data_IF_313155920761
#
_entry.id   IF_313155920761
#
_cell.length_a   1.000
_cell.length_b   1.000
_cell.length_c   1.000
_cell.angle_alpha   90.00
_cell.angle_beta   90.00
_cell.angle_gamma   90.00
#
_symmetry.space_group_name_H-M   'P 1'
#
loop_
_entity.id
_entity.type
_entity.pdbx_description
1 polymer ?
#
# COMPACT_ATOMS: atom_id res chain seq x y z
N UNK A 1 31.95 25.53 -9.62
CA UNK A 1 32.84 24.14 -9.50
C UNK A 1 31.58 22.91 -9.70
N UNK A 2 32.13 22.12 -10.40
CA UNK A 2 30.72 20.76 -10.95
C UNK A 2 31.52 19.73 -10.32
N UNK A 3 30.97 19.03 -9.18
CA UNK A 3 30.83 17.54 -8.72
C UNK A 3 31.06 16.34 -9.55
N UNK A 4 31.44 15.64 -9.56
CA UNK A 4 30.98 14.07 -10.79
C UNK A 4 30.59 13.41 -9.88
N UNK A 5 29.04 12.68 -9.58
CA UNK A 5 28.48 11.89 -8.65
C UNK A 5 29.11 10.75 -8.70
N UNK A 6 29.79 10.42 -10.03
CA UNK A 6 30.66 9.24 -9.73
C UNK A 6 32.22 8.91 -8.58
N UNK A 7 32.09 10.38 -8.30
CA UNK A 7 33.33 10.49 -7.11
C UNK A 7 32.63 10.80 -5.68
N UNK A 8 31.33 10.11 -5.70
CA UNK A 8 30.78 10.06 -4.48
C UNK A 8 30.55 8.43 -3.59
N UNK A 9 31.56 7.59 -2.82
CA UNK A 9 30.96 6.90 -1.93
C UNK A 9 29.65 6.44 -2.30
N UNK A 10 29.73 4.83 -1.85
CA UNK A 10 28.08 4.18 -2.76
C UNK A 10 26.97 4.88 -1.08
N UNK A 11 27.74 4.85 0.06
CA UNK A 11 27.14 5.16 1.57
C UNK A 11 26.66 5.88 1.15
N UNK A 12 27.66 7.18 0.84
CA UNK A 12 27.30 8.61 0.54
C UNK A 12 25.39 9.00 -0.45
N UNK A 13 25.81 8.08 -1.34
CA UNK A 13 24.83 8.02 -2.56
C UNK A 13 23.64 7.34 -1.82
N UNK A 14 23.77 6.29 -1.47
CA UNK A 14 22.67 5.54 -0.70
C UNK A 14 22.19 6.27 0.34
N UNK A 15 22.63 6.93 1.56
CA UNK A 15 22.25 8.25 2.34
C UNK A 15 21.46 8.95 1.68
N UNK A 16 22.03 9.64 0.55
CA UNK A 16 21.27 10.33 -0.06
C UNK A 16 19.63 10.29 -0.72
N UNK A 17 19.62 8.47 -1.35
CA UNK A 17 18.45 8.13 -1.64
C UNK A 17 17.50 8.45 -0.68
N UNK A 18 17.34 7.57 0.39
CA UNK A 18 17.18 7.51 1.56
C UNK A 18 16.43 8.47 2.31
N UNK A 19 17.06 9.52 2.53
CA UNK A 19 16.86 11.15 2.61
C UNK A 19 15.67 11.79 1.94
N UNK A 20 16.60 11.12 0.70
CA UNK A 20 15.03 11.91 -0.79
C UNK A 20 13.77 11.10 -1.15
N UNK A 21 13.97 9.87 -0.42
CA UNK A 21 12.95 8.80 -0.23
C UNK A 21 11.76 9.32 0.92
N UNK A 22 12.66 9.78 2.09
CA UNK A 22 11.48 10.29 3.14
C UNK A 22 10.76 11.43 3.29
N UNK A 23 9.50 10.86 3.27
CA UNK A 23 8.35 11.79 3.11
C UNK A 23 8.58 13.08 4.55
N UNK A 24 8.33 14.32 3.91
CA UNK A 24 8.46 15.38 5.28
C UNK A 24 7.19 14.99 5.83
N UNK A 25 7.25 14.51 7.49
CA UNK A 25 6.39 14.25 8.15
C UNK A 25 6.71 15.34 9.20
N UNK A 26 7.24 16.43 9.01
CA UNK A 26 6.94 17.38 9.95
C UNK A 26 6.59 18.50 9.66
N UNK A 27 5.36 18.85 8.85
CA UNK A 27 4.76 19.75 8.75
C UNK A 27 3.58 19.71 8.35
N UNK A 28 2.29 20.42 8.88
CA UNK A 28 0.99 20.30 8.56
C UNK A 28 0.85 21.51 7.51
N UNK A 29 1.45 20.92 6.72
CA UNK A 29 1.14 22.32 5.44
C UNK A 29 0.22 21.20 4.93
N UNK A 30 -0.72 21.43 3.98
CA UNK A 30 -1.35 20.97 2.97
C UNK A 30 0.09 20.13 2.45
N UNK A 31 0.12 19.18 1.62
CA UNK A 31 1.12 18.72 0.62
C UNK A 31 0.86 19.28 -1.05
N UNK A 32 1.96 20.86 -1.18
CA UNK A 32 1.28 21.41 -2.11
C UNK A 32 2.38 20.30 -3.50
N UNK A 33 3.21 19.77 -3.18
CA UNK A 33 4.32 18.99 -3.70
C UNK A 33 4.41 17.45 -3.23
N UNK A 34 4.60 16.78 -4.24
CA UNK A 34 4.85 15.25 -3.93
C UNK A 34 6.05 15.06 -3.61
N UNK A 35 5.78 14.51 -2.18
CA UNK A 35 6.48 13.57 -0.81
C UNK A 35 7.64 13.21 -1.76
N UNK A 36 7.35 12.48 -2.11
CA UNK A 36 8.48 11.73 -3.53
C UNK A 36 9.45 12.40 -4.38
N UNK A 37 9.32 13.39 -4.70
CA UNK A 37 9.52 14.09 -6.19
C UNK A 37 11.00 14.07 -6.32
N UNK A 38 11.53 14.23 -5.17
CA UNK A 38 13.17 14.15 -5.52
C UNK A 38 13.68 12.88 -5.68
N UNK A 39 12.79 12.10 -5.04
CA UNK A 39 13.31 10.47 -5.23
C UNK A 39 13.01 9.97 -6.33
N UNK A 40 11.76 10.10 -7.45
CA UNK A 40 11.39 9.90 -8.24
C UNK A 40 12.37 10.41 -9.26
N UNK A 41 12.40 11.75 -9.30
CA UNK A 41 13.49 12.40 -9.74
C UNK A 41 14.94 11.59 -9.96
N UNK A 42 15.34 10.82 -9.06
CA UNK A 42 16.51 10.31 -9.26
C UNK A 42 16.60 8.52 -9.47
N UNK A 43 15.23 8.08 -9.58
CA UNK A 43 14.73 7.11 -10.31
C UNK A 43 15.14 7.36 -12.13
N UNK A 44 15.04 7.97 -12.62
CA UNK A 44 14.86 8.23 -13.61
C UNK A 44 16.94 8.82 -14.27
N UNK A 45 17.70 8.68 -13.08
CA UNK A 45 19.19 9.05 -13.71
C UNK A 45 19.58 7.80 -14.47
N UNK A 46 18.99 6.36 -13.76
CA UNK A 46 19.64 5.47 -14.28
C UNK A 46 19.09 3.95 -13.98
N UNK A 47 19.11 3.09 -14.50
CA UNK A 47 18.67 1.66 -13.99
C UNK A 47 19.04 1.66 -12.34
N UNK A 48 20.44 1.80 -12.04
CA UNK A 48 21.06 1.56 -10.92
C UNK A 48 20.86 2.33 -10.01
N UNK A 49 20.63 3.37 -10.12
CA UNK A 49 20.20 4.16 -9.44
C UNK A 49 18.14 4.08 -8.49
N UNK A 50 17.67 3.85 -10.42
CA UNK A 50 16.34 3.43 -9.74
C UNK A 50 16.28 2.04 -8.80
N UNK A 51 17.52 1.23 -9.07
CA UNK A 51 16.85 -0.27 -8.09
C UNK A 51 17.17 0.70 -6.81
N UNK A 52 18.07 1.24 -6.59
CA UNK A 52 19.12 1.82 -4.96
C UNK A 52 17.69 2.68 -4.47
N UNK A 53 16.93 3.51 -5.20
CA UNK A 53 15.90 4.27 -4.41
C UNK A 53 14.30 3.96 -4.54
N UNK A 54 14.29 3.42 -5.59
CA UNK A 54 12.68 2.32 -5.20
C UNK A 54 12.71 1.87 -4.35
N UNK A 55 13.26 0.83 -3.01
CA UNK A 55 13.11 0.20 -1.67
C UNK A 55 12.99 1.26 -0.94
N UNK A 56 13.93 2.36 -1.01
CA UNK A 56 12.91 3.72 -0.45
C UNK A 56 12.44 4.36 -0.82
N UNK A 57 11.90 4.70 -1.71
CA UNK A 57 10.51 4.92 -1.44
C UNK A 57 9.23 4.13 -1.56
N UNK A 58 9.38 2.77 -1.81
CA UNK A 58 8.65 1.90 -1.41
C UNK A 58 8.30 1.85 0.06
N UNK A 59 9.00 1.67 0.84
CA UNK A 59 9.47 1.17 2.33
C UNK A 59 8.38 2.22 2.85
N UNK A 60 7.95 3.37 2.47
CA UNK A 60 6.54 3.79 2.74
C UNK A 60 5.80 4.69 1.89
N UNK A 61 4.57 3.70 1.72
CA UNK A 61 3.52 4.24 0.69
C UNK A 61 2.39 5.03 1.24
N UNK A 62 1.74 6.27 0.59
CA UNK A 62 0.89 7.11 1.08
C UNK A 62 0.48 7.27 -0.27
N UNK A 63 -1.22 6.79 -0.06
CA UNK A 63 -2.28 6.42 -0.77
C UNK A 63 -3.68 7.51 -0.19
N UNK A 64 -3.14 8.73 -0.38
CA UNK A 64 -4.31 10.10 0.32
C UNK A 64 -5.54 9.82 -0.48
N UNK A 65 -5.39 10.05 -1.77
CA UNK A 65 -6.66 9.52 -2.53
C UNK A 65 -7.19 8.68 -3.52
N UNK A 66 -8.40 8.47 -3.79
CA UNK A 66 -8.76 7.39 -4.77
C UNK A 66 -7.90 7.39 -5.84
N UNK A 67 -7.24 8.93 -6.61
CA UNK A 67 -6.46 8.66 -7.43
C UNK A 67 -4.80 8.27 -7.13
N UNK A 68 -4.68 8.52 -5.64
CA UNK A 68 -3.44 7.73 -5.39
C UNK A 68 -3.37 6.53 -5.73
N UNK A 69 -4.53 5.85 -4.85
CA UNK A 69 -5.07 4.05 -4.90
C UNK A 69 -4.73 4.01 -6.62
N UNK A 70 -5.56 3.72 -7.36
CA UNK A 70 -5.51 3.75 -8.43
C UNK A 70 -4.07 4.02 -9.32
N UNK A 71 -3.04 5.39 -9.06
CA UNK A 71 -1.94 5.32 -9.95
C UNK A 71 -1.10 3.84 -9.31
N UNK A 72 -1.61 3.71 -7.78
CA UNK A 72 -0.62 2.46 -7.38
C UNK A 72 -0.67 1.60 -8.17
N UNK A 73 -1.84 0.96 -8.39
CA UNK A 73 -2.57 -0.56 -8.70
C UNK A 73 -2.44 -0.49 -10.11
N UNK A 74 -2.30 0.52 -11.01
CA UNK A 74 -1.82 0.68 -12.28
C UNK A 74 -0.26 0.55 -12.70
N UNK A 75 0.59 0.82 -11.51
CA UNK A 75 2.26 0.52 -11.34
C UNK A 75 1.82 -1.03 -10.89
N UNK A 76 1.19 -1.45 -9.87
CA UNK A 76 1.53 -2.86 -9.80
C UNK A 76 1.44 -3.65 -10.88
N UNK A 77 0.34 -3.32 -11.90
CA UNK A 77 -0.40 -4.27 -13.27
C UNK A 77 0.55 -3.92 -13.89
N UNK A 78 1.30 -2.15 -14.22
CA UNK A 78 2.32 -2.56 -15.38
C UNK A 78 3.66 -3.51 -14.78
N UNK A 79 3.99 -3.87 -13.22
CA UNK A 79 5.47 -4.37 -12.87
C UNK A 79 4.94 -5.89 -12.79
N UNK A 80 3.57 -6.56 -12.94
CA UNK A 80 3.25 -7.52 -13.18
C UNK A 80 3.43 -7.89 -14.46
N UNK A 81 3.49 -7.28 -15.42
CA UNK A 81 3.56 -7.31 -17.03
C UNK A 81 5.21 -7.43 -16.85
N UNK A 82 5.83 -6.68 -16.47
CA UNK A 82 7.21 -6.52 -16.58
C UNK A 82 8.00 -7.89 -15.74
N UNK A 83 7.64 -8.29 -15.01
CA UNK A 83 7.97 -9.48 -14.41
C UNK A 83 7.47 -10.76 -15.39
N UNK A 84 6.43 -10.76 -15.91
CA UNK A 84 6.46 -11.86 -16.68
C UNK A 84 6.88 -11.72 -18.24
N UNK A 85 6.98 -10.84 -18.51
CA UNK A 85 8.30 -10.49 -19.61
C UNK A 85 9.55 -10.47 -19.61
N UNK A 86 10.08 -10.73 -17.93
CA UNK A 86 11.60 -10.72 -17.82
C UNK A 86 12.41 -9.54 -18.08
N UNK A 87 11.49 -8.49 -18.18
CA UNK A 87 11.96 -6.62 -18.72
C UNK A 87 12.65 -6.28 -17.29
N UNK A 88 13.50 -5.25 -17.91
CA UNK A 88 14.99 -4.86 -16.91
C UNK A 88 14.45 -4.34 -16.32
N UNK A 89 12.93 -3.82 -16.04
CA UNK A 89 12.82 -2.25 -15.66
C UNK A 89 11.75 -3.27 -14.44
N UNK A 90 11.34 -4.63 -14.70
CA UNK A 90 10.64 -4.98 -13.77
C UNK A 90 11.15 -5.06 -11.82
N UNK A 91 10.20 -4.76 -11.14
CA UNK A 91 10.85 -4.72 -9.85
C UNK A 91 9.51 -5.04 -8.86
N UNK A 92 9.73 -5.87 -7.86
CA UNK A 92 8.76 -6.45 -6.96
C UNK A 92 8.50 -5.54 -6.45
N UNK A 93 7.13 -4.53 -6.25
CA UNK A 93 6.58 -3.45 -5.45
C UNK A 93 6.35 -4.39 -4.04
N UNK A 94 5.78 -5.67 -3.94
CA UNK A 94 5.29 -6.39 -2.98
C UNK A 94 6.28 -6.59 -1.51
N UNK A 95 7.58 -7.11 -1.93
CA UNK A 95 8.41 -7.34 -1.10
C UNK A 95 9.18 -5.66 -0.48
N UNK A 96 8.79 -4.71 -0.96
CA UNK A 96 9.62 -3.56 -0.47
C UNK A 96 8.39 -2.62 0.72
N UNK A 97 7.44 -2.91 0.25
CA UNK A 97 6.71 -2.14 1.12
C UNK A 97 6.45 -2.73 2.39
N UNK A 98 6.78 -1.95 3.46
CA UNK A 98 6.36 -2.09 4.24
C UNK A 98 5.82 -1.39 5.58
N UNK A 99 5.44 0.02 5.29
CA UNK A 99 4.34 0.80 5.82
C UNK A 99 3.54 1.69 4.71
N UNK A 100 2.21 1.51 4.87
CA UNK A 100 1.16 1.75 3.81
C UNK A 100 0.11 2.58 4.48
N UNK A 101 0.22 3.80 3.76
CA UNK A 101 -1.36 4.58 4.51
C UNK A 101 -2.42 4.87 3.58
N UNK A 102 -3.39 4.55 3.79
CA UNK A 102 -4.67 4.65 3.09
C UNK A 102 -5.69 5.70 3.35
N UNK A 103 -5.35 6.82 2.85
CA UNK A 103 -6.31 8.11 3.11
C UNK A 103 -7.98 7.84 3.06
N UNK A 104 -8.40 8.95 3.60
CA UNK A 104 -10.02 8.65 3.53
C UNK A 104 -10.53 9.35 1.78
N UNK A 105 -11.02 8.22 0.97
CA UNK A 105 -11.74 7.87 -0.38
C UNK A 105 -13.20 9.03 -0.02
N UNK A 106 -12.99 10.16 -0.55
CA UNK A 106 -14.36 10.44 -0.94
C UNK A 106 -15.02 9.60 -1.75
N UNK A 107 -15.74 8.87 -1.82
CA UNK A 107 -16.65 8.32 -2.84
C UNK A 107 -17.53 9.41 -2.95
N UNK A 108 -18.42 9.74 -4.00
CA UNK A 108 -19.27 10.72 -4.54
C UNK A 108 -20.38 10.76 -3.40
N UNK A 109 -20.14 12.37 -2.74
CA UNK A 109 -20.84 12.32 -1.88
C UNK A 109 -22.75 12.54 -1.31
N UNK A 110 -22.63 11.70 -0.44
CA UNK A 110 -24.47 11.59 -0.05
C UNK A 110 -25.02 11.02 -0.31
N UNK A 111 -25.41 9.61 0.07
CA UNK A 111 -26.79 8.78 0.24
C UNK A 111 -27.49 9.92 1.36
N UNK A 112 -28.83 10.03 1.51
CA UNK A 112 -29.50 10.49 2.11
C UNK A 112 -29.53 9.51 3.52
N UNK A 113 -29.52 10.14 4.58
CA UNK A 113 -29.67 8.87 5.62
C UNK A 113 -30.58 8.00 6.29
N UNK A 114 -30.67 7.32 4.99
CA UNK A 114 -31.77 5.89 5.60
C UNK A 114 -31.41 5.29 4.73
N UNK A 115 -29.75 4.99 4.00
CA UNK A 115 -29.62 3.87 3.40
C UNK A 115 -28.80 2.86 4.01
N UNK A 116 -28.94 1.74 4.83
CA UNK A 116 -28.43 0.98 5.01
C UNK A 116 -27.11 0.14 3.98
N UNK A 117 -27.05 0.60 3.21
CA UNK A 117 -26.32 0.15 2.38
C UNK A 117 -25.83 1.43 0.99
N UNK A 118 -24.43 0.95 1.41
CA UNK A 118 -23.66 2.15 0.47
C UNK A 118 -23.26 1.42 -0.68
N UNK A 119 -23.98 1.97 -1.88
CA UNK A 119 -24.12 2.21 -2.96
C UNK A 119 -21.90 2.21 -3.63
N UNK A 120 -22.04 0.93 -4.33
CA UNK A 120 -20.95 0.50 -4.56
C UNK A 120 -20.71 1.25 -5.71
N UNK A 121 -19.33 2.29 -6.03
CA UNK A 121 -19.04 3.04 -7.52
C UNK A 121 -19.04 1.99 -8.18
N UNK A 122 -19.63 1.72 -8.83
CA UNK A 122 -19.50 1.26 -10.51
C UNK A 122 -18.34 1.26 -10.98
N UNK A 123 -17.32 3.00 -11.23
CA UNK A 123 -16.34 2.82 -12.37
C UNK A 123 -15.22 2.06 -11.08
N UNK A 124 -15.08 2.17 -9.94
CA UNK A 124 -13.75 1.98 -9.07
C UNK A 124 -13.99 0.19 -9.03
N UNK A 125 -14.77 -0.67 -9.22
CA UNK A 125 -15.02 -2.18 -8.89
C UNK A 125 -14.23 -3.17 -10.26
N UNK A 126 -14.58 -1.90 -11.21
CA UNK A 126 -13.56 -2.81 -12.65
C UNK A 126 -12.02 -2.20 -12.33
N UNK A 127 -11.10 -1.36 -11.84
CA UNK A 127 -10.49 -0.87 -11.79
C UNK A 127 -9.35 -0.84 -10.89
N UNK A 128 -9.72 -1.32 -9.42
CA UNK A 128 -9.10 -2.47 -8.29
C UNK A 128 -8.77 -3.31 -8.51
N UNK A 129 -7.64 -3.90 -9.04
CA UNK A 129 -7.41 -5.51 -9.01
C UNK A 129 -6.97 -5.84 -7.32
N UNK A 130 -7.50 -6.38 -6.74
CA UNK A 130 -7.95 -6.91 -5.43
C UNK A 130 -6.76 -7.91 -5.41
N UNK A 131 -6.80 -8.76 -6.79
CA UNK A 131 -5.38 -9.79 -6.75
C UNK A 131 -4.12 -9.41 -6.56
N UNK A 132 -4.14 -8.04 -7.19
CA UNK A 132 -2.32 -7.34 -7.49
C UNK A 132 -2.65 -6.60 -6.06
N UNK A 133 -3.45 -6.16 -5.35
CA UNK A 133 -3.93 -4.85 -4.14
C UNK A 133 -3.20 -6.16 -2.60
N UNK A 134 -3.93 -7.49 -3.07
CA UNK A 134 -4.02 -7.71 -1.64
C UNK A 134 -2.58 -8.04 -1.18
N UNK A 135 -1.53 -8.88 -1.83
CA UNK A 135 -0.32 -9.57 -1.27
C UNK A 135 0.76 -7.94 -1.12
N UNK A 136 0.34 -6.56 -1.32
CA UNK A 136 1.60 -5.64 -0.98
C UNK A 136 0.25 -5.45 0.27
N UNK A 137 -0.75 -4.92 0.62
CA UNK A 137 -1.34 -4.59 1.84
C UNK A 137 -1.34 -5.50 3.08
N UNK A 138 -1.17 -6.68 2.56
CA UNK A 138 -1.54 -7.89 3.67
C UNK A 138 0.04 -8.32 3.96
N UNK A 139 1.09 -8.12 3.02
CA UNK A 139 2.66 -8.05 3.14
C UNK A 139 3.36 -7.13 3.73
N UNK A 140 2.11 -5.85 4.07
CA UNK A 140 2.87 -4.52 4.49
C UNK A 140 2.95 -4.90 6.56
N UNK A 141 4.18 -4.37 7.00
CA UNK A 141 4.48 -4.74 8.24
C UNK A 141 3.17 -3.66 8.77
N UNK A 142 2.68 -2.63 8.65
CA UNK A 142 2.27 -1.68 9.45
C UNK A 142 1.34 -1.10 8.40
N UNK A 143 0.12 -0.88 8.81
CA UNK A 143 -1.31 -0.16 7.80
C UNK A 143 -1.94 0.71 8.54
N UNK A 144 -1.83 2.07 7.93
CA UNK A 144 -2.78 3.06 8.54
C UNK A 144 -4.13 2.73 7.35
N UNK A 145 -5.47 2.99 7.69
CA UNK A 145 -6.53 2.92 6.91
C UNK A 145 -7.67 3.52 7.53
N UNK A 146 -8.05 4.61 6.78
CA UNK A 146 -9.21 5.23 7.39
C UNK A 146 -10.58 4.62 7.71
N UNK A 147 -11.01 4.16 8.25
CA UNK A 147 -12.28 3.77 8.91
C UNK A 147 -13.18 3.28 7.59
N UNK A 148 -13.39 4.32 6.46
CA UNK A 148 -14.18 4.31 5.54
C UNK A 148 -13.69 3.49 4.25
N UNK A 149 -12.63 3.13 4.70
CA UNK A 149 -12.03 2.28 3.59
C UNK A 149 -11.53 0.61 4.21
N UNK A 150 -12.36 0.54 4.98
CA UNK A 150 -11.82 -1.19 5.99
C UNK A 150 -12.50 -2.05 4.75
N UNK A 151 -13.47 -1.67 4.38
CA UNK A 151 -14.21 -2.40 2.83
C UNK A 151 -12.92 -3.25 1.79
N UNK A 152 -12.23 -2.54 1.72
CA UNK A 152 -10.91 -2.81 1.00
C UNK A 152 -10.04 -3.84 1.33
N UNK A 153 -9.74 -3.60 2.82
CA UNK A 153 -8.98 -4.40 3.28
C UNK A 153 -9.70 -6.03 3.78
N UNK A 154 -11.06 -6.01 3.69
CA UNK A 154 -11.45 -6.75 3.95
C UNK A 154 -12.35 -7.58 2.74
N UNK A 155 -12.00 -6.77 1.51
CA UNK A 155 -11.86 -7.38 0.49
C UNK A 155 -10.15 -8.29 0.15
N UNK A 156 -9.72 -7.71 0.43
CA UNK A 156 -8.02 -8.08 0.32
C UNK A 156 -8.09 -9.74 1.26
N UNK A 157 -8.42 -9.19 2.56
CA UNK A 157 -8.25 -10.86 3.44
C UNK A 157 -9.42 -12.05 3.03
N UNK A 158 -10.51 -11.73 2.29
CA UNK A 158 -11.56 -12.63 1.51
C UNK A 158 -10.31 -13.44 0.43
N UNK A 159 -9.70 -12.56 -0.24
CA UNK A 159 -9.21 -13.02 -1.62
C UNK A 159 -8.11 -13.72 -1.19
N UNK A 160 -7.01 -13.11 -0.53
CA UNK A 160 -6.19 -14.20 0.44
C UNK A 160 -6.33 -15.15 0.74
N UNK A 161 -7.43 -15.70 1.52
CA UNK A 161 -8.45 -16.38 2.44
C UNK A 161 -8.67 -17.79 1.48
N UNK A 162 -9.17 -17.03 0.22
CA UNK A 162 -10.03 -18.40 -0.61
C UNK A 162 -8.93 -18.31 -1.74
N UNK A 163 -8.22 -18.13 -2.25
CA UNK A 163 -6.69 -18.15 -3.23
C UNK A 163 -5.77 -18.89 -2.28
N UNK A 164 -5.74 -19.47 -1.25
CA UNK A 164 -4.79 -20.08 -0.41
C UNK A 164 -5.72 -21.34 -0.31
N UNK A 165 -7.24 -21.59 -0.27
CA UNK A 165 -8.09 -22.64 -0.20
C UNK A 165 -7.82 -23.51 -1.95
N UNK A 166 -6.94 -23.15 -3.13
CA UNK A 166 -6.53 -23.63 -4.01
C UNK A 166 -5.38 -24.04 -4.41
N UNK A 167 -4.50 -24.08 -3.43
CA UNK A 167 -2.94 -24.38 -3.09
C UNK A 167 -3.39 -25.76 -2.26
N UNK A 168 -4.00 -26.70 -1.95
CA UNK A 168 -4.10 -27.76 -1.32
C UNK A 168 -2.98 -28.99 -1.88
N UNK A 169 -1.74 -28.51 -1.45
CA UNK A 169 -0.68 -30.02 -1.56
C UNK A 169 0.01 -29.41 -0.40
N UNK A 170 0.19 -30.49 0.77
CA UNK A 170 1.35 -31.05 1.53
C UNK A 170 1.86 -29.58 2.76
N UNK A 171 1.16 -30.11 4.05
CA UNK A 171 1.62 -29.77 5.55
C UNK A 171 3.44 -29.11 4.76
N UNK A 172 3.52 -27.37 5.46
CA UNK A 172 4.45 -26.96 6.52
C UNK A 172 4.60 -25.34 6.89
N UNK A 173 3.98 -25.51 8.15
CA UNK A 173 3.78 -24.28 8.56
C UNK A 173 2.34 -23.93 8.15
N UNK A 174 1.70 -23.29 8.86
CA UNK A 174 0.22 -22.37 8.90
C UNK A 174 0.77 -20.78 9.24
N UNK A 175 1.66 -20.42 7.96
CA UNK A 175 2.16 -18.88 7.90
C UNK A 175 0.70 -18.28 7.29
N UNK A 176 0.45 -16.96 8.34
CA UNK A 176 -0.90 -16.59 8.14
C UNK A 176 -0.65 -16.26 6.94
N UNK A 177 -1.56 -15.62 6.22
CA UNK A 177 -1.26 -14.78 4.13
C UNK A 177 -1.12 -13.52 4.53
N UNK A 178 -0.82 -13.24 6.18
CA UNK A 178 -0.71 -11.35 6.22
C UNK A 178 0.58 -11.78 7.16
N UNK A 179 1.28 -10.34 7.06
CA UNK A 179 2.55 -10.35 8.21
C UNK A 179 2.39 -9.43 9.06
N UNK A 180 1.08 -8.49 8.68
CA UNK A 180 1.08 -7.31 9.22
C UNK A 180 1.28 -7.06 10.70
N UNK A 181 1.54 -6.24 11.86
CA UNK A 181 1.58 -6.41 12.99
C UNK A 181 0.99 -4.99 13.31
N UNK A 182 0.89 -4.02 12.91
CA UNK A 182 0.51 -2.51 12.95
C UNK A 182 -0.90 -2.29 12.44
N UNK A 183 -1.96 -2.03 12.95
CA UNK A 183 -3.19 -1.54 12.04
C UNK A 183 -3.39 0.00 12.85
N UNK A 184 -3.44 0.94 12.18
CA UNK A 184 -3.99 2.23 12.84
C UNK A 184 -5.20 2.26 12.22
N UNK A 185 -6.16 3.10 12.56
CA UNK A 185 -7.25 3.36 11.60
C UNK A 185 -7.48 4.60 12.46
N UNK A 186 -7.86 4.94 11.35
CA UNK A 186 -8.05 6.79 10.61
C UNK A 186 -9.25 7.37 10.61
N UNK A 187 -10.06 8.62 11.89
CA UNK A 187 -11.20 9.02 11.05
C UNK A 187 -12.53 8.72 11.85
N UNK A 188 -13.95 8.84 11.87
CA UNK A 188 -14.44 8.96 12.76
C UNK A 188 -14.82 7.53 12.21
N UNK A 189 -15.34 6.61 13.87
CA UNK A 189 -15.83 5.71 14.02
C UNK A 189 -17.47 5.18 13.89
N UNK A 190 -17.79 5.98 13.18
CA UNK A 190 -19.52 6.10 12.59
C UNK A 190 -19.58 4.73 12.03
N UNK A 191 -18.86 4.82 10.44
CA UNK A 191 -18.66 3.94 9.68
C UNK A 191 -18.33 2.22 10.60
N UNK A 192 -19.61 1.24 10.27
CA UNK A 192 -19.48 0.16 10.40
C UNK A 192 -18.22 -0.77 10.41
N UNK A 193 -17.88 -0.50 11.30
CA UNK A 193 -16.03 -1.63 11.20
C UNK A 193 -17.03 -3.14 11.69
N UNK A 194 -18.46 -3.50 11.98
CA UNK A 194 -19.08 -4.39 13.02
C UNK A 194 -18.85 -5.58 11.57
N UNK A 195 -19.28 -4.98 10.23
CA UNK A 195 -19.10 -6.40 9.14
C UNK A 195 -17.72 -7.07 8.89
N UNK A 196 -16.51 -5.86 9.45
CA UNK A 196 -14.86 -7.02 9.48
C UNK A 196 -15.18 -7.54 10.44
N UNK A 197 -15.34 -7.54 12.19
CA UNK A 197 -15.42 -8.11 13.00
C UNK A 197 -16.28 -9.49 12.68
N UNK A 198 -17.26 -9.61 12.18
CA UNK A 198 -18.28 -10.67 11.76
C UNK A 198 -18.22 -11.88 10.59
N UNK A 199 -16.44 -11.02 10.01
CA UNK A 199 -16.00 -12.40 9.29
C UNK A 199 -14.72 -12.90 10.28
N UNK A 200 -14.66 -14.34 10.08
CA UNK A 200 -14.19 -15.30 10.63
C UNK A 200 -12.24 -14.56 9.98
N UNK A 201 -12.35 -14.20 8.75
CA UNK A 201 -10.85 -13.55 8.66
C UNK A 201 -10.56 -12.44 9.32
N UNK A 202 -11.31 -11.24 9.08
CA UNK A 202 -11.62 -10.30 9.90
C UNK A 202 -10.89 -10.45 11.46
N UNK A 203 -11.55 -11.36 12.17
CA UNK A 203 -11.44 -11.92 13.65
C UNK A 203 -9.39 -12.35 13.40
N UNK A 204 -9.32 -13.04 12.87
CA UNK A 204 -8.35 -14.18 12.89
C UNK A 204 -7.33 -12.75 12.25
N UNK A 205 -7.40 -12.41 11.48
CA UNK A 205 -6.38 -11.03 11.46
C UNK A 205 -6.14 -10.44 12.64
N UNK A 206 -7.12 -9.69 13.01
CA UNK A 206 -7.10 -8.72 14.30
C UNK A 206 -6.60 -9.18 15.42
N UNK A 207 -6.78 -10.60 15.65
CA UNK A 207 -6.04 -11.50 16.66
C UNK A 207 -4.60 -11.75 16.54
N UNK A 208 -3.93 -11.45 15.71
CA UNK A 208 -2.57 -11.47 14.74
C UNK A 208 -2.20 -9.98 14.95
N UNK A 209 -2.61 -9.27 15.14
CA UNK A 209 -2.21 -7.70 14.87
C UNK A 209 -1.68 -7.79 16.61
N UNK A 210 -0.09 -7.09 16.69
CA UNK A 210 0.17 -6.65 18.16
C UNK A 210 -0.08 -5.37 18.49
N UNK A 211 -0.33 -4.19 17.48
CA UNK A 211 -0.75 -3.00 17.56
C UNK A 211 -1.55 -2.65 17.05
N UNK A 212 -2.68 -2.18 17.58
CA UNK A 212 -3.83 -1.45 17.12
C UNK A 212 -4.10 0.18 17.74
N UNK A 213 -4.11 0.85 16.64
CA UNK A 213 -4.26 2.48 17.29
C UNK A 213 -5.19 2.78 16.87
N UNK A 214 -5.99 3.97 17.45
CA UNK A 214 -7.57 4.52 16.44
C UNK A 214 -7.07 6.07 16.90
N UNK A 215 -7.31 6.48 16.11
CA UNK A 215 -6.84 7.88 15.38
C UNK A 215 -8.30 8.83 15.27
#
# INVERSE_FOLDING_TARGET
>A
ISFRFNDLPTELALIIFKHAAQPPFAQYAPFTRDPYSSALSLCQVSKIVRRAALPEILHTVLLSTTRDLLAFVRALRMQKTYMDQQHDLSFDYASCVHMMSIGHFRGPLRSPPNSYFSVPIPELEGEIDISLLAPVILGASSLAINFSNLNLLSKCLKHACNSDVDLNVDHKNSLLPWSMRSLTLLGHFFDPWWPFMESVHGYAFLASIQHLTLL
#
